data_IF_989569676963
#
_entry.id   IF_989569676963
#
_cell.length_a   1.000
_cell.length_b   1.000
_cell.length_c   1.000
_cell.angle_alpha   90.00
_cell.angle_beta   90.00
_cell.angle_gamma   90.00
#
_symmetry.space_group_name_H-M   'P 1'
#
loop_
_entity.id
_entity.type
_entity.pdbx_description
1 polymer ?
#
# COMPACT_ATOMS: atom_id res chain seq x y z
N UNK A 1 52.80 -64.57 -10.18
CA UNK A 1 52.26 -65.68 -10.90
C UNK A 1 51.04 -65.11 -11.69
N UNK A 2 51.42 -65.66 -12.43
CA UNK A 2 50.07 -66.01 -13.69
C UNK A 2 49.86 -65.27 -14.44
N UNK A 3 50.18 -64.98 -16.00
CA UNK A 3 50.02 -65.62 -17.19
C UNK A 3 48.67 -65.07 -17.52
N UNK A 4 48.58 -64.12 -18.67
CA UNK A 4 49.49 -64.47 -20.52
C UNK A 4 47.95 -65.11 -20.75
N UNK A 5 47.54 -64.04 -22.07
CA UNK A 5 47.10 -64.59 -23.41
C UNK A 5 46.75 -63.30 -24.26
N UNK A 6 47.71 -63.56 -25.10
CA UNK A 6 47.06 -62.61 -26.51
C UNK A 6 46.22 -63.09 -27.66
N UNK A 7 45.85 -62.39 -27.91
CA UNK A 7 44.93 -62.79 -29.24
C UNK A 7 44.99 -62.02 -29.98
N UNK A 8 45.52 -62.39 -31.21
CA UNK A 8 45.79 -61.75 -32.57
C UNK A 8 44.45 -61.60 -33.20
N UNK A 9 44.30 -60.16 -33.39
CA UNK A 9 42.86 -59.51 -34.21
C UNK A 9 43.62 -59.07 -35.97
N UNK A 10 42.68 -60.01 -36.44
CA UNK A 10 43.01 -59.45 -37.97
C UNK A 10 42.33 -58.10 -38.18
N UNK A 11 43.83 -57.46 -39.38
CA UNK A 11 43.29 -56.53 -39.73
C UNK A 11 42.36 -56.70 -41.43
N UNK A 12 41.39 -56.09 -41.53
CA UNK A 12 40.53 -56.02 -42.40
C UNK A 12 40.56 -54.73 -43.25
N UNK A 13 41.45 -54.87 -44.85
CA UNK A 13 41.75 -53.47 -45.51
C UNK A 13 40.09 -53.53 -45.79
N UNK A 14 39.82 -52.20 -45.66
CA UNK A 14 38.68 -51.74 -46.43
C UNK A 14 38.77 -50.73 -47.44
N UNK A 15 38.92 -50.82 -48.41
CA UNK A 15 39.27 -50.22 -49.61
C UNK A 15 37.69 -49.39 -49.99
N UNK A 16 38.32 -48.58 -49.90
CA UNK A 16 37.82 -46.89 -50.31
C UNK A 16 37.67 -47.12 -51.57
N UNK A 17 36.27 -47.09 -52.04
CA UNK A 17 35.89 -46.88 -53.59
C UNK A 17 35.73 -45.18 -53.84
N UNK A 18 36.40 -44.68 -54.42
CA UNK A 18 36.05 -43.14 -54.63
C UNK A 18 34.34 -43.57 -55.54
N UNK A 19 33.57 -42.84 -54.90
CA UNK A 19 32.36 -43.16 -55.80
C UNK A 19 32.43 -41.22 -56.44
N UNK A 20 32.31 -40.94 -57.99
CA UNK A 20 32.25 -39.92 -58.42
C UNK A 20 30.78 -39.29 -57.90
N UNK A 21 30.85 -38.21 -56.92
CA UNK A 21 29.70 -37.37 -57.09
C UNK A 21 29.10 -36.82 -58.14
N UNK A 22 27.56 -37.65 -58.69
CA UNK A 22 27.31 -36.63 -59.58
C UNK A 22 26.83 -35.50 -58.98
N UNK A 23 27.18 -34.12 -59.80
CA UNK A 23 26.71 -32.66 -59.77
C UNK A 23 25.17 -32.92 -60.11
N UNK A 24 24.49 -32.68 -59.01
CA UNK A 24 22.91 -32.18 -59.05
C UNK A 24 23.02 -30.88 -59.38
N UNK A 25 22.62 -30.87 -60.86
CA UNK A 25 22.39 -29.79 -61.50
C UNK A 25 21.28 -29.15 -60.63
N UNK A 26 21.57 -28.00 -60.22
CA UNK A 26 20.54 -27.05 -59.32
C UNK A 26 20.14 -26.64 -60.55
N UNK A 27 18.94 -26.66 -60.20
CA UNK A 27 16.99 -26.33 -61.29
C UNK A 27 17.26 -24.85 -60.52
N UNK A 28 17.77 -23.99 -61.52
CA UNK A 28 17.44 -22.50 -61.54
C UNK A 28 15.89 -22.18 -61.55
N UNK A 29 15.48 -22.41 -60.11
CA UNK A 29 13.66 -22.19 -60.66
C UNK A 29 13.68 -20.64 -61.07
N UNK A 30 13.05 -20.65 -62.24
CA UNK A 30 13.14 -19.30 -62.74
C UNK A 30 11.46 -19.04 -62.71
N UNK A 31 11.05 -18.12 -61.60
CA UNK A 31 9.39 -18.31 -61.72
C UNK A 31 8.60 -17.90 -62.78
N UNK A 32 8.03 -18.36 -63.26
CA UNK A 32 7.21 -17.63 -64.35
C UNK A 32 6.20 -16.64 -63.73
N UNK A 33 5.98 -15.84 -64.88
CA UNK A 33 5.21 -14.33 -64.36
C UNK A 33 4.10 -14.65 -63.86
N UNK A 34 3.73 -15.51 -64.40
CA UNK A 34 2.19 -15.94 -63.95
C UNK A 34 1.95 -16.95 -62.02
N UNK A 35 2.89 -17.46 -62.07
CA UNK A 35 3.25 -17.48 -60.41
C UNK A 35 3.49 -16.80 -59.66
N UNK A 36 4.17 -15.70 -59.93
CA UNK A 36 4.59 -14.16 -59.28
C UNK A 36 2.90 -13.50 -58.98
N UNK A 37 2.40 -13.27 -60.16
CA UNK A 37 1.32 -12.68 -60.04
C UNK A 37 -0.08 -13.96 -59.53
N UNK A 38 -0.20 -14.75 -59.55
CA UNK A 38 -0.74 -15.51 -58.45
C UNK A 38 -0.88 -15.36 -57.02
N UNK A 39 0.84 -15.65 -56.89
CA UNK A 39 1.32 -15.01 -55.23
C UNK A 39 0.98 -13.76 -55.08
N UNK A 40 1.31 -12.91 -56.05
CA UNK A 40 0.58 -11.32 -55.78
C UNK A 40 -0.86 -10.81 -55.43
N UNK A 41 -1.64 -11.86 -56.08
CA UNK A 41 -3.09 -11.57 -56.06
C UNK A 41 -3.69 -12.25 -54.78
N UNK A 42 -3.08 -13.44 -54.07
CA UNK A 42 -2.90 -13.92 -53.13
C UNK A 42 -3.01 -13.28 -51.65
N UNK A 43 -1.68 -12.24 -51.87
CA UNK A 43 -1.20 -11.58 -50.61
C UNK A 43 -2.10 -10.02 -50.88
N UNK A 44 -2.31 -9.62 -51.72
CA UNK A 44 -3.76 -8.92 -52.44
C UNK A 44 -5.05 -8.99 -51.26
N UNK A 45 -5.41 -10.39 -51.76
CA UNK A 45 -6.58 -10.74 -50.63
C UNK A 45 -6.94 -10.85 -49.29
N UNK A 46 -5.23 -11.75 -48.80
CA UNK A 46 -5.17 -11.12 -47.03
C UNK A 46 -4.81 -10.24 -46.98
N UNK A 47 -4.44 -8.81 -47.35
CA UNK A 47 -4.01 -7.64 -47.20
C UNK A 47 -5.55 -7.06 -47.12
N UNK A 48 -6.42 -7.10 -48.31
CA UNK A 48 -7.61 -6.69 -48.17
C UNK A 48 -8.64 -6.95 -47.15
N UNK A 49 -8.54 -8.24 -46.84
CA UNK A 49 -9.08 -9.17 -46.35
C UNK A 49 -8.45 -8.38 -44.57
N UNK A 50 -7.45 -7.73 -44.01
CA UNK A 50 -6.95 -7.67 -43.18
C UNK A 50 -7.42 -6.31 -42.78
N UNK A 51 -7.31 -5.52 -43.44
CA UNK A 51 -7.57 -4.18 -43.67
C UNK A 51 -9.20 -4.03 -43.81
N UNK A 52 -10.18 -4.87 -44.32
CA UNK A 52 -11.92 -5.14 -44.08
C UNK A 52 -12.01 -5.55 -42.92
N UNK A 53 -10.76 -6.36 -42.02
CA UNK A 53 -11.74 -6.83 -40.95
C UNK A 53 -11.03 -5.37 -39.59
N UNK A 54 -10.41 -4.94 -39.63
CA UNK A 54 -9.77 -3.77 -39.05
C UNK A 54 -10.73 -2.64 -39.25
N UNK A 55 -10.82 -2.23 -40.55
CA UNK A 55 -12.67 -1.23 -40.64
C UNK A 55 -13.31 -1.39 -40.20
N UNK A 56 -13.89 -2.77 -40.31
CA UNK A 56 -15.16 -3.58 -39.51
C UNK A 56 -15.17 -3.52 -38.06
N UNK A 57 -14.22 -3.69 -37.60
CA UNK A 57 -14.00 -3.64 -36.36
C UNK A 57 -14.07 -2.62 -35.72
N UNK A 58 -13.48 -1.39 -36.20
CA UNK A 58 -13.60 -0.04 -35.64
C UNK A 58 -14.72 0.69 -36.08
N UNK A 59 -15.67 0.13 -37.33
CA UNK A 59 -17.01 0.64 -37.31
C UNK A 59 -18.26 -0.11 -36.61
N UNK A 60 -17.97 -0.98 -36.29
CA UNK A 60 -18.79 -1.67 -35.03
C UNK A 60 -18.66 -1.03 -33.73
N UNK A 61 -17.32 -1.00 -33.40
CA UNK A 61 -16.90 -0.20 -31.85
C UNK A 61 -17.31 1.22 -31.90
N UNK A 62 -17.56 1.89 -33.52
CA UNK A 62 -18.20 3.42 -33.45
C UNK A 62 -19.46 3.23 -33.36
N UNK A 63 -20.25 2.39 -33.77
CA UNK A 63 -21.70 2.29 -34.56
C UNK A 63 -22.50 1.88 -33.48
N UNK A 64 -21.77 2.03 -32.52
CA UNK A 64 -22.26 1.34 -30.99
C UNK A 64 -22.63 3.31 -30.44
N UNK A 65 -23.96 3.76 -29.57
CA UNK A 65 -23.70 4.32 -28.98
C UNK A 65 -22.96 3.71 -27.63
N UNK A 66 -21.83 4.40 -27.23
CA UNK A 66 -21.41 4.34 -25.98
C UNK A 66 -21.91 4.54 -24.71
N UNK A 67 -22.38 3.10 -24.15
CA UNK A 67 -23.48 3.00 -22.96
C UNK A 67 -22.58 3.88 -22.15
N UNK A 68 -23.46 4.58 -21.17
CA UNK A 68 -22.64 5.66 -20.16
C UNK A 68 -23.34 4.99 -19.01
N UNK A 69 -22.79 5.17 -17.91
CA UNK A 69 -23.21 4.85 -16.73
C UNK A 69 -22.66 5.55 -15.06
N UNK A 70 -23.24 5.28 -14.21
CA UNK A 70 -22.49 6.22 -13.08
C UNK A 70 -20.95 5.09 -12.90
N UNK A 71 -20.76 5.73 -11.57
CA UNK A 71 -19.55 5.24 -10.93
C UNK A 71 -19.90 4.84 -9.50
N UNK A 72 -19.57 3.33 -8.93
CA UNK A 72 -20.09 2.73 -7.75
C UNK A 72 -18.43 3.07 -6.94
N UNK A 73 -18.57 3.35 -6.23
CA UNK A 73 -17.58 2.67 -4.91
C UNK A 73 -17.69 1.36 -4.59
N UNK A 74 -17.30 0.59 -4.40
CA UNK A 74 -17.65 -0.92 -3.51
C UNK A 74 -16.25 -1.16 -2.34
N UNK A 75 -16.86 -1.79 -1.50
CA UNK A 75 -16.25 -2.01 -0.24
C UNK A 75 -15.61 -0.52 0.64
N UNK A 76 -16.60 0.66 0.44
CA UNK A 76 -16.17 2.04 1.45
C UNK A 76 -16.57 1.37 2.74
N UNK A 77 -15.47 2.22 3.65
CA UNK A 77 -15.55 1.95 4.64
C UNK A 77 -16.59 2.90 5.68
N UNK A 78 -17.10 2.36 6.98
CA UNK A 78 -18.15 3.27 7.48
C UNK A 78 -17.80 4.76 7.97
N UNK A 79 -15.77 4.50 8.12
CA UNK A 79 -15.38 5.97 9.05
C UNK A 79 -15.25 6.85 7.28
N UNK A 80 -15.41 6.44 6.02
CA UNK A 80 -14.89 7.06 5.37
C UNK A 80 -16.07 8.45 5.12
N UNK A 81 -16.13 9.96 5.03
CA UNK A 81 -16.45 10.37 5.04
C UNK A 81 -16.91 11.10 3.93
N UNK A 82 -18.43 11.43 4.15
CA UNK A 82 -18.69 12.28 2.93
C UNK A 82 -18.23 13.57 1.23
N UNK A 83 -17.34 13.67 1.82
CA UNK A 83 -16.40 14.60 1.79
C UNK A 83 -15.00 13.76 0.98
N UNK A 84 -14.49 12.91 2.03
CA UNK A 84 -13.71 11.63 0.94
C UNK A 84 -14.16 11.31 -0.11
N UNK A 85 -15.23 10.88 -0.07
CA UNK A 85 -16.09 10.17 -1.04
C UNK A 85 -16.36 10.71 -2.61
N UNK A 86 -16.60 12.45 -2.22
CA UNK A 86 -16.88 13.19 -3.05
C UNK A 86 -15.83 13.31 -3.67
N UNK A 87 -14.58 13.51 -3.00
CA UNK A 87 -12.96 14.20 -3.54
C UNK A 87 -12.31 12.99 -4.44
N UNK A 88 -12.77 11.27 -4.22
CA UNK A 88 -12.40 10.29 -4.67
C UNK A 88 -12.91 10.28 -6.00
N UNK A 89 -14.59 10.59 -6.28
CA UNK A 89 -15.62 10.35 -7.31
C UNK A 89 -14.95 11.92 -8.36
N UNK A 90 -14.26 12.92 -7.64
CA UNK A 90 -13.74 14.31 -8.57
C UNK A 90 -12.79 13.85 -9.39
N UNK A 91 -11.78 13.00 -8.33
CA UNK A 91 -10.24 12.61 -9.24
C UNK A 91 -10.99 11.46 -10.29
N UNK A 92 -11.94 10.55 -9.83
CA UNK A 92 -12.23 9.61 -10.69
C UNK A 92 -12.36 10.17 -12.28
N UNK A 93 -12.69 11.38 -12.20
CA UNK A 93 -13.03 12.29 -13.91
C UNK A 93 -14.50 12.58 -13.95
N UNK A 94 -15.62 12.45 -12.83
CA UNK A 94 -17.07 12.97 -12.91
C UNK A 94 -17.69 12.05 -12.19
N UNK A 95 -19.39 11.87 -12.58
CA UNK A 95 -20.34 11.14 -12.00
C UNK A 95 -20.92 9.98 -12.98
N UNK A 96 -20.36 10.38 -14.78
CA UNK A 96 -20.98 9.40 -15.73
C UNK A 96 -19.94 8.79 -16.25
N UNK A 97 -19.64 7.80 -16.59
CA UNK A 97 -18.25 7.18 -17.32
C UNK A 97 -18.86 6.22 -18.77
N UNK A 98 -18.30 6.27 -19.58
CA UNK A 98 -18.34 5.33 -20.73
C UNK A 98 -18.23 4.37 -20.13
N UNK A 99 -19.15 3.03 -20.58
CA UNK A 99 -19.03 1.51 -20.32
C UNK A 99 -18.21 1.02 -20.97
N UNK A 100 -16.56 1.72 -21.15
CA UNK A 100 -15.92 1.00 -22.07
C UNK A 100 -14.75 0.34 -21.33
N UNK A 101 -13.32 -0.72 -21.72
CA UNK A 101 -11.93 -0.46 -21.27
C UNK A 101 -11.32 0.76 -21.35
N UNK A 102 -11.75 1.43 -22.06
CA UNK A 102 -10.76 3.05 -22.05
C UNK A 102 -11.04 3.84 -21.10
N UNK A 103 -12.66 3.90 -20.90
CA UNK A 103 -12.92 4.59 -19.48
C UNK A 103 -12.41 4.02 -17.91
N UNK A 104 -12.48 2.50 -17.96
CA UNK A 104 -11.81 2.03 -16.95
C UNK A 104 -10.09 1.67 -16.89
N UNK A 105 -9.26 2.23 -18.18
CA UNK A 105 -7.84 2.61 -17.59
C UNK A 105 -7.64 3.54 -17.69
N UNK A 106 -8.86 4.95 -17.97
CA UNK A 106 -8.54 6.82 -17.94
C UNK A 106 -9.12 6.53 -16.11
N UNK A 107 -9.86 6.25 -15.86
CA UNK A 107 -10.15 6.17 -14.20
C UNK A 107 -9.30 5.19 -13.24
N UNK A 108 -8.64 4.22 -13.60
CA UNK A 108 -7.36 3.75 -12.81
C UNK A 108 -6.29 4.70 -13.06
N UNK A 109 -5.65 5.32 -13.79
CA UNK A 109 -4.72 6.23 -14.45
C UNK A 109 -5.40 7.42 -13.40
N UNK A 110 -6.60 8.12 -13.52
CA UNK A 110 -6.40 9.03 -12.12
C UNK A 110 -6.57 8.59 -11.10
N UNK A 111 -6.95 7.85 -10.25
CA UNK A 111 -7.43 7.12 -9.43
C UNK A 111 -5.75 7.15 -8.93
N UNK A 112 -4.94 6.47 -9.62
CA UNK A 112 -3.63 6.39 -8.86
C UNK A 112 -2.91 7.09 -8.37
N UNK A 113 -2.98 8.36 -8.69
CA UNK A 113 -2.53 9.41 -7.57
C UNK A 113 -3.46 9.80 -6.55
N UNK A 114 -4.61 9.11 -6.18
CA UNK A 114 -5.67 9.36 -4.63
C UNK A 114 -4.98 8.58 -3.89
N UNK A 115 -3.70 9.93 -2.38
CA UNK A 115 -3.10 9.10 -1.80
C UNK A 115 -4.16 8.04 -1.10
N UNK A 116 -5.23 8.26 -0.80
CA UNK A 116 -6.26 7.43 0.18
C UNK A 116 -6.52 5.93 -0.55
N UNK A 117 -6.34 6.02 -1.58
CA UNK A 117 -6.34 4.29 -2.00
C UNK A 117 -5.49 3.35 -2.64
N UNK A 118 -5.29 2.36 -2.27
CA UNK A 118 -4.25 1.32 -2.91
C UNK A 118 -4.97 0.21 -3.20
N UNK A 119 -4.28 -0.53 -4.33
CA UNK A 119 -4.49 -1.85 -4.89
C UNK A 119 -6.17 -1.55 -5.65
N UNK A 120 -6.16 -0.68 -6.68
CA UNK A 120 -7.29 -0.13 -7.34
C UNK A 120 -7.62 -1.16 -8.08
N UNK A 121 -9.16 -1.57 -8.33
CA UNK A 121 -9.28 -2.63 -9.04
C UNK A 121 -10.66 -1.89 -10.12
N UNK A 122 -11.08 -1.56 -10.71
CA UNK A 122 -11.44 -1.18 -11.67
C UNK A 122 -12.56 -2.44 -12.98
N UNK A 123 -13.53 -2.68 -12.82
CA UNK A 123 -14.43 -3.21 -13.57
C UNK A 123 -15.56 -2.49 -14.23
N UNK A 124 -15.66 -2.69 -15.84
CA UNK A 124 -16.54 -1.82 -16.18
C UNK A 124 -17.88 -3.34 -16.42
N UNK A 125 -18.85 -2.91 -16.45
CA UNK A 125 -20.25 -3.76 -16.55
C UNK A 125 -20.99 -2.91 -17.76
N UNK A 126 -22.09 -3.68 -17.69
CA UNK A 126 -23.00 -2.84 -18.90
C UNK A 126 -24.47 -1.83 -18.57
N UNK A 127 -23.88 -1.58 -17.13
CA UNK A 127 -25.06 -0.60 -16.24
C UNK A 127 -23.59 0.24 -15.76
N UNK A 128 -22.86 0.20 -15.52
CA UNK A 128 -22.04 0.97 -14.13
C UNK A 128 -20.56 0.64 -14.27
N UNK A 129 -19.57 1.78 -14.04
CA UNK A 129 -17.95 1.29 -12.91
C UNK A 129 -17.79 1.04 -11.72
N UNK A 130 -17.74 0.05 -11.75
CA UNK A 130 -16.94 -0.24 -10.10
C UNK A 130 -15.90 -0.05 -9.97
N UNK A 131 -15.50 0.64 -8.61
CA UNK A 131 -14.15 1.01 -8.39
C UNK A 131 -14.13 -0.16 -7.07
N UNK A 132 -13.40 -1.05 -6.55
CA UNK A 132 -12.90 -1.91 -5.43
C UNK A 132 -11.46 -1.32 -5.25
N UNK A 133 -10.97 -0.88 -4.11
CA UNK A 133 -10.18 -0.33 -3.33
C UNK A 133 -9.51 -0.73 -2.31
N UNK A 134 -8.33 -1.05 -1.98
CA UNK A 134 -8.07 -0.70 -0.09
C UNK A 134 -8.04 0.98 0.14
N UNK A 135 -9.07 1.10 1.21
CA UNK A 135 -9.24 2.39 1.75
C UNK A 135 -7.84 2.29 2.64
N UNK A 136 -7.14 3.60 3.05
CA UNK A 136 -6.03 4.06 3.79
C UNK A 136 -6.66 4.58 4.74
N UNK A 137 -6.45 3.60 5.75
CA UNK A 137 -7.24 3.88 6.64
C UNK A 137 -6.35 5.20 7.92
N UNK A 138 -6.39 6.76 7.80
CA UNK A 138 -5.46 7.71 8.64
C UNK A 138 -5.29 7.08 10.37
N UNK A 139 -4.54 7.36 11.11
CA UNK A 139 -3.95 6.94 12.23
C UNK A 139 -3.33 8.32 13.18
N UNK A 140 -2.91 8.79 12.54
CA UNK A 140 -2.62 9.91 12.89
C UNK A 140 -2.27 11.21 11.96
N UNK A 141 -2.35 12.59 13.07
CA UNK A 141 -2.58 13.42 12.07
C UNK A 141 -1.18 14.91 12.67
N UNK A 142 -0.16 15.04 11.45
CA UNK A 142 0.46 15.99 11.65
C UNK A 142 0.21 17.32 10.82
N UNK A 143 1.10 18.69 11.55
CA UNK A 143 0.82 19.46 11.39
C UNK A 143 2.56 20.04 10.35
N UNK A 144 2.22 20.73 9.60
CA UNK A 144 3.07 21.30 8.58
C UNK A 144 3.14 22.41 8.36
N UNK A 145 3.28 23.80 8.48
CA UNK A 145 3.11 24.76 8.44
C UNK A 145 1.48 25.80 9.04
N UNK A 146 0.88 25.66 7.72
CA UNK A 146 -0.25 25.38 8.19
C UNK A 146 -1.24 24.62 7.30
N UNK A 147 -0.59 23.67 6.94
CA UNK A 147 -1.56 22.52 6.71
C UNK A 147 -1.20 21.50 7.61
N UNK A 148 -2.60 20.94 7.32
CA UNK A 148 -2.83 19.16 8.25
C UNK A 148 -2.34 17.69 7.28
N UNK A 149 -1.79 16.50 7.74
CA UNK A 149 -1.66 15.75 7.05
C UNK A 149 -2.36 14.41 7.75
N UNK A 150 -2.37 13.27 7.08
CA UNK A 150 -2.40 12.44 8.14
C UNK A 150 -1.60 11.20 7.62
N UNK A 151 -1.48 10.59 8.69
CA UNK A 151 -0.33 9.20 8.28
C UNK A 151 -1.57 7.82 8.87
N UNK A 152 -1.34 6.91 7.95
CA UNK A 152 -1.40 5.83 8.03
C UNK A 152 -0.74 4.75 8.66
N UNK A 153 -1.16 3.27 8.84
CA UNK A 153 -0.35 2.52 9.57
C UNK A 153 1.26 2.13 8.71
N UNK A 154 1.02 2.32 7.57
CA UNK A 154 1.91 2.12 6.66
C UNK A 154 2.75 3.67 6.36
N UNK A 155 2.80 4.51 7.17
CA UNK A 155 3.87 5.43 7.40
C UNK A 155 3.11 6.56 5.65
N UNK A 156 2.10 6.14 5.48
CA UNK A 156 2.08 6.97 3.87
C UNK A 156 1.18 8.18 4.43
N UNK A 157 2.01 9.48 3.93
CA UNK A 157 0.99 10.51 3.75
C UNK A 157 -0.56 10.72 3.16
N UNK A 158 -1.29 11.25 3.26
CA UNK A 158 -2.17 11.20 2.86
C UNK A 158 -2.45 13.16 3.21
N UNK A 159 -3.63 13.66 1.98
CA UNK A 159 -3.85 14.92 2.27
C UNK A 159 -5.25 14.99 3.17
N UNK A 160 -4.76 16.06 4.09
CA UNK A 160 -6.12 16.36 4.59
C UNK A 160 -7.50 16.78 4.13
N UNK A 161 -8.60 15.56 4.83
CA UNK A 161 -9.63 15.69 4.38
C UNK A 161 -10.50 15.46 6.22
N UNK A 162 -11.45 16.08 6.30
CA UNK A 162 -12.63 15.72 7.85
C UNK A 162 -12.62 14.47 7.78
N UNK A 163 -12.88 13.71 8.73
CA UNK A 163 -12.66 12.45 9.13
C UNK A 163 -13.09 12.71 10.33
N UNK A 164 -14.44 12.79 10.72
CA UNK A 164 -15.28 12.77 12.37
C UNK A 164 -15.59 11.27 13.14
N UNK A 165 -14.94 10.45 12.75
CA UNK A 165 -15.43 9.29 13.24
C UNK A 165 -14.34 8.20 13.41
N UNK A 166 -13.02 9.11 13.56
CA UNK A 166 -11.82 8.21 13.76
C UNK A 166 -11.24 9.18 15.19
N UNK A 167 -10.52 7.69 15.65
CA UNK A 167 -9.57 8.45 16.85
C UNK A 167 -8.68 9.14 16.18
N UNK A 168 -8.03 10.06 15.75
CA UNK A 168 -6.90 10.47 15.08
C UNK A 168 -5.96 11.87 15.74
N UNK A 169 -4.99 10.93 16.57
CA UNK A 169 -3.39 11.90 17.13
C UNK A 169 -2.72 12.21 16.56
N UNK A 170 -2.91 13.42 17.20
CA UNK A 170 -1.90 14.16 16.53
C UNK A 170 -0.34 13.66 16.74
N UNK A 171 0.87 14.17 15.52
CA UNK A 171 2.30 13.50 16.41
C UNK A 171 2.83 15.27 16.19
N UNK A 172 3.57 15.32 17.30
CA UNK A 172 4.14 16.35 17.67
C UNK A 172 5.75 16.12 17.86
N UNK A 173 6.63 17.22 17.49
CA UNK A 173 8.25 17.02 17.60
C UNK A 173 8.93 16.15 16.63
N UNK A 174 8.49 16.01 15.10
CA UNK A 174 8.70 14.84 14.21
C UNK A 174 10.07 16.40 13.74
N UNK A 175 11.38 15.20 13.30
CA UNK A 175 12.60 15.98 12.82
C UNK A 175 12.41 16.12 11.59
N UNK A 176 11.88 14.85 10.66
CA UNK A 176 11.84 15.25 9.20
C UNK A 176 10.44 16.24 8.61
N UNK A 177 10.90 16.75 7.22
CA UNK A 177 9.78 17.06 6.72
C UNK A 177 8.97 16.10 6.09
N UNK A 178 7.28 16.56 5.74
CA UNK A 178 6.56 15.91 5.70
C UNK A 178 6.82 16.04 3.73
N UNK A 179 6.54 14.61 3.59
CA UNK A 179 7.02 14.57 1.80
C UNK A 179 5.42 14.70 1.62
N UNK A 180 5.73 14.62 0.02
CA UNK A 180 3.69 14.74 -0.75
C UNK A 180 3.12 13.79 -0.06
N UNK A 181 1.80 13.75 -0.12
CA UNK A 181 0.37 12.90 -0.15
C UNK A 181 0.66 11.45 -1.01
N UNK A 182 0.50 10.40 -0.83
CA UNK A 182 0.74 9.03 -1.29
C UNK A 182 2.21 8.98 -1.31
N UNK A 183 3.01 9.33 -0.82
CA UNK A 183 4.49 9.00 -0.08
C UNK A 183 4.90 7.95 0.61
N UNK A 184 5.54 7.61 0.86
CA UNK A 184 6.04 6.80 2.02
C UNK A 184 6.96 7.76 3.12
N UNK A 185 6.22 8.08 4.49
CA UNK A 185 7.43 8.75 5.10
C UNK A 185 8.64 8.10 5.66
N UNK A 186 9.94 8.00 5.16
CA UNK A 186 10.85 7.59 5.93
C UNK A 186 11.67 8.02 6.96
N UNK A 187 10.72 8.37 8.45
CA UNK A 187 11.21 8.55 9.46
C UNK A 187 11.21 8.07 10.68
N UNK A 188 12.48 7.42 11.45
CA UNK A 188 12.44 6.49 12.97
C UNK A 188 11.29 7.11 13.68
N UNK A 189 11.14 8.85 14.13
CA UNK A 189 10.87 9.51 15.07
C UNK A 189 9.03 9.01 14.62
N UNK A 190 8.79 9.31 12.88
CA UNK A 190 7.42 9.11 12.98
C UNK A 190 7.10 7.90 13.02
N UNK A 191 7.94 6.57 12.41
CA UNK A 191 7.77 5.29 12.56
C UNK A 191 7.16 4.74 14.10
N UNK A 192 8.15 5.17 14.94
CA UNK A 192 7.96 5.19 16.60
C UNK A 192 6.84 5.21 17.13
N UNK A 193 6.06 6.50 16.78
CA UNK A 193 4.93 6.73 17.11
C UNK A 193 3.88 6.05 16.50
N UNK A 194 3.60 5.92 15.02
CA UNK A 194 2.97 5.60 14.40
C UNK A 194 2.67 3.59 14.87
N UNK A 195 3.87 3.35 15.20
CA UNK A 195 3.56 1.84 15.71
C UNK A 195 3.07 2.09 17.19
N UNK A 196 2.95 2.63 17.66
CA UNK A 196 2.77 2.83 19.87
C UNK A 196 1.14 3.18 19.39
N UNK A 197 0.65 4.26 18.14
CA UNK A 197 -0.66 4.47 18.19
C UNK A 197 -1.47 3.20 17.43
N UNK A 198 -0.52 2.37 16.36
CA UNK A 198 -1.23 1.37 16.20
C UNK A 198 -1.59 0.06 16.88
N UNK A 199 -0.54 -0.36 17.67
CA UNK A 199 -0.77 -1.37 18.94
C UNK A 199 -2.09 -1.11 19.54
N UNK A 200 -2.15 0.47 19.86
CA UNK A 200 -3.54 1.04 20.63
C UNK A 200 -4.50 0.69 19.80
N UNK A 201 -4.96 1.13 18.56
CA UNK A 201 -5.95 0.78 17.79
C UNK A 201 -5.90 -0.62 18.01
N UNK A 202 -4.88 -1.50 17.42
CA UNK A 202 -5.02 -2.71 17.72
C UNK A 202 -5.59 -3.47 19.70
N UNK A 203 -5.13 -3.06 20.38
CA UNK A 203 -5.81 -3.22 21.90
C UNK A 203 -7.02 -2.71 21.79
N UNK A 204 -7.63 -2.01 21.52
CA UNK A 204 -8.34 -1.28 21.36
C UNK A 204 -10.06 -2.07 21.01
N UNK A 205 -9.63 -2.28 19.89
CA UNK A 205 -10.52 -3.43 19.48
C UNK A 205 -10.73 -5.22 20.00
N UNK A 206 -10.00 -5.30 20.63
CA UNK A 206 -9.70 -6.27 21.72
C UNK A 206 -10.39 -5.94 23.11
N UNK A 207 -9.88 -4.89 23.81
CA UNK A 207 -9.92 -4.74 25.27
C UNK A 207 -11.26 -3.54 25.52
N UNK A 208 -11.43 -2.71 24.29
CA UNK A 208 -12.29 -1.92 24.71
C UNK A 208 -13.13 -1.13 24.10
N UNK A 209 -13.58 -2.36 22.53
CA UNK A 209 -14.38 -1.55 21.63
C UNK A 209 -15.63 -0.84 21.86
N UNK A 210 -15.99 -1.09 22.61
CA UNK A 210 -17.43 -0.04 23.06
C UNK A 210 -17.14 1.68 23.49
N UNK A 211 -15.72 1.47 23.79
CA UNK A 211 -14.89 3.19 24.45
C UNK A 211 -13.22 2.96 24.29
N UNK A 212 -12.82 3.18 22.89
CA UNK A 212 -11.68 3.00 22.40
C UNK A 212 -10.67 4.09 23.22
N UNK A 213 -9.42 3.56 23.91
CA UNK A 213 -9.12 4.26 24.20
C UNK A 213 -7.96 5.53 24.06
N UNK A 214 -8.07 5.46 22.81
CA UNK A 214 -7.52 6.16 21.50
C UNK A 214 -8.29 7.82 21.28
N UNK A 215 -9.45 7.28 22.04
CA UNK A 215 -10.53 8.73 21.83
C UNK A 215 -10.13 9.38 23.27
N UNK A 216 -9.43 9.23 24.04
CA UNK A 216 -9.19 10.11 24.97
C UNK A 216 -7.39 10.77 24.53
N UNK A 217 -6.79 10.01 23.88
CA UNK A 217 -5.65 10.50 23.41
C UNK A 217 -5.50 11.72 22.52
N UNK A 218 -5.02 12.95 23.07
CA UNK A 218 -5.00 14.05 21.85
C UNK A 218 -3.94 14.49 21.07
N UNK A 219 -2.77 13.81 21.87
CA UNK A 219 -1.92 13.53 20.77
C UNK A 219 -0.51 12.95 21.41
N UNK A 220 0.32 12.92 20.86
CA UNK A 220 1.83 12.06 20.90
C UNK A 220 3.59 13.00 20.97
N UNK A 221 3.80 12.63 21.59
CA UNK A 221 5.19 14.24 21.13
C UNK A 221 6.33 12.87 21.36
N UNK A 222 6.97 13.36 20.27
CA UNK A 222 8.20 12.28 19.80
C UNK A 222 9.59 13.56 19.55
N UNK A 223 9.24 14.81 20.24
CA UNK A 223 10.38 15.85 20.30
C UNK A 223 11.60 15.87 20.69
N UNK A 224 11.61 14.62 21.65
CA UNK A 224 12.78 14.10 22.59
C UNK A 224 13.17 12.26 22.04
N UNK A 225 12.52 12.15 20.69
CA UNK A 225 13.09 10.71 20.29
C UNK A 225 14.59 10.54 20.52
N UNK A 226 14.98 9.07 20.58
CA UNK A 226 16.15 8.60 21.12
C UNK A 226 17.16 9.53 21.84
N UNK A 227 16.21 10.39 22.63
CA UNK A 227 17.39 11.37 23.94
C UNK A 227 17.56 12.44 22.90
N UNK A 228 17.64 12.73 21.63
CA UNK A 228 17.72 14.08 21.34
C UNK A 228 18.02 14.99 22.21
N UNK A 229 17.08 15.55 22.52
CA UNK A 229 16.80 16.86 22.91
C UNK A 229 17.76 16.80 24.99
N UNK A 230 17.65 16.03 25.75
CA UNK A 230 17.68 15.17 26.68
C UNK A 230 18.06 13.61 26.73
N UNK A 231 18.94 13.34 26.94
CA UNK A 231 19.14 11.98 27.40
C UNK A 231 18.75 11.25 28.52
N UNK A 232 18.01 11.67 29.70
CA UNK A 232 17.32 11.72 30.67
C UNK A 232 15.98 11.84 30.98
N UNK A 233 15.36 12.28 29.90
CA UNK A 233 13.84 12.63 29.70
C UNK A 233 13.45 11.20 28.74
N UNK A 234 11.95 11.24 28.78
CA UNK A 234 11.34 10.41 28.40
C UNK A 234 11.66 10.60 27.19
N UNK A 235 11.84 9.82 25.75
CA UNK A 235 11.63 9.55 24.09
C UNK A 235 10.36 10.15 23.74
N UNK A 236 9.24 9.82 23.86
CA UNK A 236 8.18 9.53 23.43
C UNK A 236 7.11 9.64 25.08
N UNK A 237 6.30 10.67 24.63
CA UNK A 237 5.13 11.21 25.76
C UNK A 237 3.77 11.28 25.01
N UNK A 238 2.94 10.57 25.48
CA UNK A 238 1.21 10.97 24.99
C UNK A 238 0.79 11.69 25.77
N UNK A 239 -0.14 12.69 25.30
CA UNK A 239 -1.23 13.85 26.05
C UNK A 239 -2.41 13.17 25.97
N UNK A 240 -2.91 13.09 27.46
CA UNK A 240 -4.56 13.19 27.19
C UNK A 240 -5.30 14.33 26.54
N UNK A 241 -6.57 14.44 26.72
CA UNK A 241 -7.26 15.66 26.06
C UNK A 241 -7.32 16.68 27.28
N UNK A 242 -7.02 16.32 28.65
CA UNK A 242 -6.84 16.96 29.60
C UNK A 242 -5.61 17.54 29.53
N UNK A 243 -4.45 17.27 28.58
CA UNK A 243 -2.94 17.35 29.15
C UNK A 243 -2.69 16.84 29.72
N UNK A 244 -3.12 15.58 30.44
CA UNK A 244 -2.44 14.59 31.80
C UNK A 244 -1.46 13.91 30.85
N UNK A 245 -0.39 13.36 31.53
CA UNK A 245 0.74 13.41 30.78
C UNK A 245 0.93 11.66 30.99
N UNK A 246 0.92 10.90 29.50
CA UNK A 246 0.88 9.33 29.36
C UNK A 246 2.93 8.69 29.49
N UNK A 247 3.71 8.91 30.16
CA UNK A 247 5.26 8.78 29.71
C UNK A 247 5.25 7.28 29.19
N UNK A 248 5.62 7.07 28.31
CA UNK A 248 5.91 5.52 27.66
C UNK A 248 7.21 5.76 27.65
N UNK A 249 8.02 6.17 27.26
CA UNK A 249 9.72 5.96 27.62
C UNK A 249 10.06 6.26 26.17
N UNK A 250 10.94 5.30 25.79
CA UNK A 250 11.51 4.38 24.56
C UNK A 250 10.96 3.81 23.87
N UNK A 251 11.32 4.04 22.36
CA UNK A 251 10.39 3.11 21.24
C UNK A 251 10.15 2.08 21.66
N UNK A 252 9.01 1.36 20.98
CA UNK A 252 8.75 -0.03 20.94
C UNK A 252 9.99 -1.20 20.35
N UNK A 253 9.94 -1.98 21.64
CA UNK A 253 11.23 -3.07 21.17
C UNK A 253 12.22 -2.48 22.08
N UNK A 254 12.62 -1.75 22.24
CA UNK A 254 13.89 -0.87 23.01
C UNK A 254 14.11 -1.06 24.42
N UNK A 255 12.93 -1.13 25.14
CA UNK A 255 12.77 -0.84 26.58
C UNK A 255 14.06 -1.39 27.54
N UNK A 256 14.77 -2.76 26.86
CA UNK A 256 15.76 -3.30 27.40
C UNK A 256 17.24 -2.21 27.75
N UNK A 257 17.16 -1.84 26.14
CA UNK A 257 18.26 -0.44 26.60
C UNK A 257 18.25 0.46 27.41
N UNK A 258 17.01 0.94 28.14
CA UNK A 258 16.81 1.96 28.48
C UNK A 258 16.49 1.70 30.07
N UNK A 259 16.22 0.06 30.59
CA UNK A 259 15.97 -0.27 32.15
C UNK A 259 14.33 -0.05 31.87
N UNK A 260 13.86 0.22 31.43
CA UNK A 260 12.51 0.65 31.23
C UNK A 260 11.79 -0.79 31.44
N UNK A 261 10.29 -0.70 31.91
CA UNK A 261 9.12 -1.73 31.54
C UNK A 261 8.80 -2.49 30.19
N UNK A 262 8.67 -3.91 30.15
CA UNK A 262 8.21 -3.69 28.40
C UNK A 262 7.10 -3.40 28.43
N UNK A 263 7.13 -3.53 26.46
CA UNK A 263 6.27 -2.30 26.25
C UNK A 263 4.62 -3.34 26.39
N UNK A 264 4.68 -4.75 26.51
CA UNK A 264 3.68 -5.57 26.96
C UNK A 264 2.81 -5.01 28.52
N UNK A 265 3.60 -4.98 29.37
CA UNK A 265 3.42 -4.09 30.79
C UNK A 265 2.96 -2.60 30.58
N UNK A 266 3.55 -1.81 29.98
CA UNK A 266 3.19 -0.92 29.52
C UNK A 266 2.09 -0.55 29.24
N UNK A 267 1.47 -1.25 27.87
CA UNK A 267 0.32 -1.58 27.52
C UNK A 267 -0.69 -2.45 28.57
N UNK A 268 -0.41 -3.09 28.96
CA UNK A 268 -1.13 -3.53 30.20
C UNK A 268 -1.52 -3.02 31.48
N UNK A 269 -0.56 -1.94 31.67
CA UNK A 269 -0.76 -0.60 32.96
C UNK A 269 -1.62 0.25 32.20
N UNK A 270 -1.29 0.96 31.25
CA UNK A 270 -2.44 1.75 30.41
C UNK A 270 -3.92 1.42 30.37
N UNK A 271 -4.15 0.03 30.11
CA UNK A 271 -5.53 -0.61 29.67
C UNK A 271 -6.10 -0.89 31.18
N UNK A 272 -5.10 -0.78 31.99
CA UNK A 272 -5.69 -1.84 33.70
C UNK A 272 -6.15 -0.27 34.37
N UNK A 273 -5.31 0.93 34.08
CA UNK A 273 -5.46 2.55 34.51
C UNK A 273 -7.28 2.81 33.75
N UNK A 274 -6.92 2.46 32.65
CA UNK A 274 -8.15 2.98 31.89
C UNK A 274 -9.73 2.23 31.89
N UNK A 275 -9.52 1.15 32.32
CA UNK A 275 -10.66 0.33 33.14
C UNK A 275 -10.92 0.72 34.47
N UNK A 276 -10.30 1.14 35.22
CA UNK A 276 -10.12 1.54 36.66
C UNK A 276 -11.16 2.57 37.10
N UNK A 277 -10.28 3.99 36.02
CA UNK A 277 -11.22 5.28 36.53
C UNK A 277 -11.86 5.59 35.11
N UNK A 278 -12.45 4.78 34.20
CA UNK A 278 -12.66 5.13 32.95
C UNK A 278 -12.41 6.04 32.48
N UNK A 279 -11.57 6.88 32.01
CA UNK A 279 -11.11 7.95 31.41
C UNK A 279 -9.05 8.18 31.67
N UNK A 280 -8.51 8.65 30.76
CA UNK A 280 -6.91 8.84 31.23
C UNK A 280 -6.58 10.36 31.82
N UNK A 281 -8.19 10.99 31.45
CA UNK A 281 -8.58 12.45 32.65
C UNK A 281 -8.59 12.50 33.46
N UNK A 282 -8.66 13.45 34.56
CA UNK A 282 -9.18 13.95 35.61
C UNK A 282 -8.57 13.32 36.92
N UNK A 283 -7.14 13.13 37.21
CA UNK A 283 -7.26 12.53 38.23
C UNK A 283 -6.04 12.81 38.90
N UNK A 284 -4.55 12.64 37.36
CA UNK A 284 -3.06 12.21 38.25
C UNK A 284 -2.67 13.65 37.00
N UNK A 285 -1.71 14.15 37.26
CA UNK A 285 -0.29 15.01 36.56
C UNK A 285 -0.06 14.09 35.30
N UNK A 286 0.48 13.06 36.16
CA UNK A 286 0.87 12.07 34.47
C UNK A 286 1.10 10.44 35.13
N UNK A 287 1.01 9.49 34.37
CA UNK A 287 0.83 8.34 34.23
C UNK A 287 2.40 7.62 33.20
N UNK A 288 2.97 6.90 34.55
CA UNK A 288 4.49 6.90 34.23
C UNK A 288 4.71 5.56 33.83
N UNK A 289 4.49 4.66 32.34
CA UNK A 289 4.59 3.92 32.13
C UNK A 289 6.18 2.76 32.16
N UNK A 290 6.86 3.58 31.80
CA UNK A 290 8.56 3.72 32.07
C UNK A 290 9.11 2.76 33.34
N UNK A 291 8.33 2.98 34.29
CA UNK A 291 8.89 2.59 35.95
C UNK A 291 8.78 1.24 35.94
N UNK A 292 9.54 0.07 36.16
CA UNK A 292 9.06 -1.48 36.70
C UNK A 292 8.32 -1.44 37.74
N UNK A 293 8.70 -0.84 39.02
CA UNK A 293 7.85 -0.26 40.24
C UNK A 293 6.04 -0.02 40.76
N UNK A 294 5.97 0.04 39.71
CA UNK A 294 4.12 0.59 39.46
C UNK A 294 3.80 2.03 39.95
N UNK A 295 4.97 2.86 40.13
CA UNK A 295 4.61 4.19 40.43
C UNK A 295 3.07 4.66 39.83
N UNK A 296 1.75 4.73 39.53
CA UNK A 296 1.32 5.26 38.98
C UNK A 296 0.75 6.32 40.00
N UNK A 297 0.96 7.91 39.86
CA UNK A 297 0.99 8.83 41.23
C UNK A 297 -0.95 8.29 41.60
N UNK A 298 -1.09 8.54 42.92
CA UNK A 298 -2.14 8.75 43.34
C UNK A 298 -2.89 9.38 43.21
N UNK A 299 -4.09 10.07 42.73
CA UNK A 299 -4.40 11.05 42.70
C UNK A 299 -4.51 12.41 43.48
N UNK A 300 -4.17 13.72 43.15
CA UNK A 300 -3.86 14.52 44.17
C UNK A 300 -5.10 14.75 44.97
N UNK A 301 -5.99 14.56 45.75
CA UNK A 301 -6.69 15.08 46.18
C UNK A 301 -7.02 16.74 45.92
N UNK A 302 -7.61 17.04 45.22
CA UNK A 302 -8.34 18.59 45.10
C UNK A 302 -8.63 19.07 46.49
N UNK A 303 -8.14 19.74 47.44
CA UNK A 303 -8.71 20.72 48.19
C UNK A 303 -9.31 21.90 48.01
#
# INVERSE_FOLDING_TARGET
>A
MTSGKKTKGKTKRISFKLGTSKRKKQRTYRPSLTGILKVLAIVCIFVVGGVSLYFAERYVKSAKPAETGPMELVNVPEWASSELKAKIRAAAGGKTFRLDEEAAEMVAENLAFVAWLDNIKIQTTHKQVLIEARWRKPLAMVKSGSQNFYVDDELVVLDFVPIPNLPIVRIEGLSARVPSPGEVWQSDDLDAAVTILAKLDQMDKAVTPDKPLLYEIDRIDVSNFNGRKNGRLPHIVLYAKDDTEIIWGAEFGTWQRYLETTDEEKLAKLYAYYKEYGSLSGGVKYINLRDPQDNIPQPVDKY
#
